data_IF_385996763163
#
_entry.id   IF_385996763163
#
_cell.length_a   1.000
_cell.length_b   1.000
_cell.length_c   1.000
_cell.angle_alpha   90.00
_cell.angle_beta   90.00
_cell.angle_gamma   90.00
#
_symmetry.space_group_name_H-M   'P 1'
#
loop_
_entity.id
_entity.type
_entity.pdbx_description
1 polymer ?
#
# COMPACT_ATOMS: atom_id res chain seq x y z
N UNK A 1 20.86 16.45 19.91
CA UNK A 1 20.51 15.25 18.69
C UNK A 1 19.88 15.86 17.88
N UNK A 2 19.65 15.71 16.51
CA UNK A 2 19.20 16.31 15.59
C UNK A 2 17.90 15.66 15.08
N UNK A 3 16.77 15.75 15.02
CA UNK A 3 15.36 15.38 14.69
C UNK A 3 15.80 14.96 13.51
N UNK A 4 15.66 13.53 13.02
CA UNK A 4 16.22 13.66 11.70
C UNK A 4 14.44 13.20 11.49
N UNK A 5 14.01 14.14 10.50
CA UNK A 5 12.63 14.31 9.38
C UNK A 5 12.51 13.12 8.87
N UNK A 6 11.71 12.38 9.82
CA UNK A 6 11.52 10.98 9.06
C UNK A 6 10.32 11.21 8.17
N UNK A 7 11.03 10.60 7.17
CA UNK A 7 9.55 10.56 5.54
C UNK A 7 8.72 10.30 5.97
N UNK A 8 7.18 10.08 6.51
CA UNK A 8 6.31 9.37 5.92
C UNK A 8 5.70 8.79 4.23
N UNK A 9 6.20 7.64 4.39
CA UNK A 9 5.87 7.32 2.95
C UNK A 9 4.27 6.71 2.73
N UNK A 10 3.97 7.23 2.10
CA UNK A 10 2.12 6.79 1.34
C UNK A 10 2.40 6.14 -0.39
N UNK A 11 1.92 4.91 -0.42
CA UNK A 11 1.33 4.81 -1.35
C UNK A 11 0.09 5.08 -1.69
N UNK A 12 0.02 5.33 -2.72
CA UNK A 12 -1.71 5.50 -3.01
C UNK A 12 -2.79 3.97 -4.15
N UNK A 13 -3.40 3.95 -3.16
CA UNK A 13 -4.05 2.88 -4.03
C UNK A 13 -4.58 3.29 -5.49
N UNK A 14 -4.64 2.37 -6.47
CA UNK A 14 -5.32 2.37 -7.78
C UNK A 14 -6.87 2.11 -8.09
N UNK A 15 -7.05 1.24 -6.78
CA UNK A 15 -8.66 0.96 -6.65
C UNK A 15 -9.19 0.78 -4.98
N UNK A 16 -10.74 1.21 -5.15
CA UNK A 16 -11.03 1.01 -4.26
C UNK A 16 -10.81 -0.36 -3.07
N UNK A 17 -10.37 -1.24 -4.00
CA UNK A 17 -10.20 -2.67 -3.50
C UNK A 17 -9.06 -2.66 -2.58
N UNK A 18 -7.86 -1.52 -3.28
CA UNK A 18 -6.35 -1.34 -2.76
C UNK A 18 -6.13 -1.11 -1.91
N UNK A 19 -6.98 -0.56 -0.99
CA UNK A 19 -6.45 0.35 0.26
C UNK A 19 -5.72 -0.67 1.17
N UNK A 20 -5.84 -1.80 1.80
CA UNK A 20 -5.11 -3.03 2.49
C UNK A 20 -3.92 -2.69 1.92
N UNK A 21 -3.64 -3.69 0.70
CA UNK A 21 -2.44 -3.70 -0.27
C UNK A 21 -1.64 -2.84 0.26
N UNK A 22 -2.01 -1.41 -0.58
CA UNK A 22 -1.51 -0.14 -0.64
C UNK A 22 -0.89 0.04 1.05
N UNK A 23 -1.84 0.18 1.83
CA UNK A 23 -0.98 0.47 3.52
C UNK A 23 0.11 -0.75 3.40
N UNK A 24 -0.24 -1.73 3.50
CA UNK A 24 1.19 -2.94 3.30
C UNK A 24 2.81 -2.40 2.74
N UNK A 25 2.30 -1.93 1.29
CA UNK A 25 3.22 -1.71 0.17
C UNK A 25 3.96 -0.17 1.05
N UNK A 26 2.61 0.27 1.79
CA UNK A 26 3.38 2.21 2.36
C UNK A 26 4.21 1.37 3.57
N UNK A 27 3.91 0.80 4.29
CA UNK A 27 4.66 0.03 5.62
C UNK A 27 6.07 -0.88 4.86
N UNK A 28 6.00 -1.75 3.85
CA UNK A 28 6.94 -2.48 3.46
C UNK A 28 8.14 -1.25 2.79
N UNK A 29 7.72 -0.11 2.67
CA UNK A 29 8.45 0.76 1.92
C UNK A 29 9.42 1.78 2.81
N UNK A 30 8.49 1.62 4.45
CA UNK A 30 8.78 2.54 5.22
C UNK A 30 10.13 1.81 6.02
N UNK A 31 10.04 0.40 5.65
CA UNK A 31 11.53 -0.32 6.54
C UNK A 31 12.54 -0.91 4.98
N UNK A 32 11.65 0.01 3.93
CA UNK A 32 13.25 -0.11 2.76
C UNK A 32 12.71 -1.44 1.71
N UNK A 33 11.56 -2.17 1.34
CA UNK A 33 11.39 -2.65 0.94
C UNK A 33 9.96 -2.15 -0.03
N UNK A 34 10.81 -2.00 -1.45
CA UNK A 34 9.56 -1.89 -2.71
C UNK A 34 8.75 -2.77 -3.00
N UNK A 35 7.25 -2.66 -3.10
CA UNK A 35 7.21 -4.08 -3.62
C UNK A 35 5.47 -3.47 -4.24
N UNK A 36 4.80 -3.90 -5.37
CA UNK A 36 4.21 -3.45 -6.01
C UNK A 36 3.30 -3.80 -5.84
N UNK A 37 2.05 -3.07 -5.87
CA UNK A 37 0.56 -3.32 -5.19
C UNK A 37 0.00 -4.78 -5.55
N UNK A 38 0.27 -4.92 -7.18
CA UNK A 38 -0.27 -5.97 -7.95
C UNK A 38 0.03 -7.20 -7.04
N UNK A 39 1.82 -7.54 -7.01
CA UNK A 39 2.23 -8.69 -5.95
C UNK A 39 1.13 -8.60 -4.45
N UNK A 40 1.08 -7.53 -4.05
CA UNK A 40 0.44 -7.82 -2.44
C UNK A 40 -1.18 -8.50 -2.71
N UNK A 41 -1.47 -7.77 -3.84
CA UNK A 41 -3.04 -8.35 -3.76
C UNK A 41 -2.87 -9.45 -4.49
N UNK A 42 -2.14 -10.17 -4.90
CA UNK A 42 -2.17 -11.64 -5.15
C UNK A 42 -2.32 -12.40 -4.24
N UNK A 43 -1.14 -12.01 -2.97
CA UNK A 43 -0.58 -12.27 -2.07
C UNK A 43 -1.57 -12.52 -0.62
N UNK A 44 -2.42 -11.26 -0.71
CA UNK A 44 -3.89 -11.06 -0.07
C UNK A 44 -4.62 -11.86 -0.17
N UNK A 45 -4.98 -12.48 -1.53
CA UNK A 45 -6.44 -13.17 -1.97
C UNK A 45 -7.34 -11.69 -1.79
N UNK A 46 -6.58 -10.66 -2.59
CA UNK A 46 -7.83 -9.97 -2.62
C UNK A 46 -9.00 -9.86 -3.68
N UNK A 47 -9.99 -9.86 -3.50
CA UNK A 47 -11.18 -10.58 -4.58
C UNK A 47 -12.08 -8.71 -4.58
N UNK A 48 -13.43 -8.99 -5.47
CA UNK A 48 -13.96 -8.00 -5.18
C UNK A 48 -14.74 -7.41 -4.03
N UNK A 49 -14.30 -7.52 -2.76
CA UNK A 49 -14.93 -7.18 -1.73
C UNK A 49 -13.43 -5.92 -1.22
N UNK A 50 -12.66 -6.38 -1.37
CA UNK A 50 -11.11 -6.14 -1.14
C UNK A 50 -10.05 -7.25 -0.60
N UNK A 51 -9.42 -6.90 0.97
CA UNK A 51 -8.66 -7.62 1.35
C UNK A 51 -9.06 -7.47 2.70
N UNK A 52 -9.30 -8.83 3.30
CA UNK A 52 -9.98 -8.85 4.49
C UNK A 52 -7.98 -8.98 5.59
N UNK A 53 -8.67 -8.43 6.54
CA UNK A 53 -7.39 -8.29 7.75
C UNK A 53 -6.31 -9.85 7.89
N UNK A 54 -6.85 -11.02 7.66
CA UNK A 54 -6.04 -12.22 7.57
C UNK A 54 -5.28 -11.88 6.16
N UNK A 55 -5.98 -11.88 4.83
CA UNK A 55 -5.30 -12.29 4.01
C UNK A 55 -3.81 -10.99 3.86
N UNK A 56 -4.26 -9.82 4.45
CA UNK A 56 -2.89 -8.90 4.85
C UNK A 56 -2.10 -9.21 5.61
N UNK A 57 -2.42 -10.30 7.04
CA UNK A 57 -1.66 -10.84 7.91
C UNK A 57 -0.81 -11.79 6.99
N UNK A 58 -1.45 -12.21 6.29
CA UNK A 58 -0.93 -13.27 5.47
C UNK A 58 0.36 -13.09 4.57
N UNK A 59 -0.15 -11.87 3.70
CA UNK A 59 0.63 -11.34 2.71
C UNK A 59 2.08 -10.52 3.30
N UNK A 60 1.57 -10.08 4.93
CA UNK A 60 2.99 -9.57 5.56
C UNK A 60 3.80 -10.49 6.02
N UNK A 61 3.21 -11.65 6.41
CA UNK A 61 4.34 -12.32 6.87
C UNK A 61 4.93 -12.98 5.55
N UNK A 62 4.75 -13.52 4.07
CA UNK A 62 5.18 -13.62 3.00
C UNK A 62 6.43 -12.32 2.50
N UNK A 63 6.13 -11.07 3.22
CA UNK A 63 7.06 -10.28 2.92
C UNK A 63 8.29 -9.81 3.71
N UNK A 64 7.63 -10.96 4.40
CA UNK A 64 9.39 -11.52 5.75
C UNK A 64 8.82 -10.12 7.06
N UNK A 65 7.46 -9.59 7.45
CA UNK A 65 7.61 -9.26 8.80
C UNK A 65 6.62 -10.28 9.32
N UNK A 66 6.52 -9.98 10.89
CA UNK A 66 5.77 -11.04 11.90
C UNK A 66 4.59 -9.66 11.91
N UNK A 67 3.62 -10.38 11.51
CA UNK A 67 2.22 -9.57 11.54
C UNK A 67 0.89 -10.31 12.83
N UNK A 68 0.33 -9.30 13.23
CA UNK A 68 -0.73 -10.08 14.17
C UNK A 68 -1.66 -8.75 14.34
N UNK A 69 -3.22 -9.43 14.26
CA UNK A 69 -3.96 -8.37 14.12
C UNK A 69 -4.54 -8.34 15.73
N UNK A 70 -4.85 -7.31 15.89
CA UNK A 70 -5.49 -7.16 17.71
C UNK A 70 -7.02 -6.11 17.50
N UNK A 71 -7.64 -6.33 18.33
CA UNK A 71 -9.11 -5.51 18.28
C UNK A 71 -9.26 -5.17 19.93
N UNK A 72 -9.54 -4.22 20.33
CA UNK A 72 -9.61 -3.36 21.25
C UNK A 72 -11.35 -2.97 21.29
N UNK A 73 -11.93 -2.99 22.42
CA UNK A 73 -13.07 -2.16 22.62
C UNK A 73 -12.82 -0.12 23.38
N UNK A 74 -11.63 -0.66 23.81
CA UNK A 74 -11.06 1.09 24.56
C UNK A 74 -10.30 1.69 23.45
N UNK A 75 -11.05 2.47 23.27
CA UNK A 75 -10.41 3.57 22.25
C UNK A 75 -8.91 4.17 22.84
N UNK A 76 -9.13 4.66 24.07
CA UNK A 76 -7.71 4.74 24.49
C UNK A 76 -6.56 4.07 23.96
N UNK A 77 -6.90 2.53 23.98
CA UNK A 77 -5.79 1.60 24.15
C UNK A 77 -4.33 2.25 23.11
N UNK A 78 -5.40 3.00 22.03
CA UNK A 78 -4.09 3.31 20.71
C UNK A 78 -3.02 4.44 21.77
N UNK A 79 -3.20 4.80 22.51
CA UNK A 79 -2.23 5.40 23.48
C UNK A 79 -1.40 4.68 24.25
N UNK A 80 -1.26 3.16 24.45
CA UNK A 80 -0.75 2.42 24.61
C UNK A 80 0.94 2.03 23.59
N UNK A 81 1.71 1.64 24.15
CA UNK A 81 3.12 1.17 23.48
C UNK A 81 2.85 0.70 22.70
N UNK A 82 2.89 0.46 21.43
CA UNK A 82 2.96 -0.47 20.18
C UNK A 82 3.73 -0.15 18.80
N UNK A 83 4.08 -1.39 18.47
CA UNK A 83 4.79 -0.84 17.18
C UNK A 83 4.40 -0.29 15.98
N UNK A 84 5.06 0.94 15.32
CA UNK A 84 4.67 1.68 14.88
C UNK A 84 5.53 1.58 13.39
N UNK A 85 5.43 1.59 12.34
CA UNK A 85 3.90 2.09 11.75
C UNK A 85 2.85 0.87 11.67
N UNK A 86 1.75 1.18 11.89
CA UNK A 86 0.54 -0.07 11.77
C UNK A 86 -0.44 0.31 11.03
N UNK A 87 -1.56 -1.16 10.76
CA UNK A 87 -2.31 -0.86 10.07
C UNK A 87 -3.49 -1.11 10.76
N UNK A 88 -4.55 0.39 10.44
CA UNK A 88 -5.56 0.50 10.99
C UNK A 88 -6.82 0.32 10.39
N UNK A 89 -8.13 -0.64 10.64
CA UNK A 89 -9.17 -0.61 10.26
C UNK A 89 -10.25 0.04 10.71
N UNK A 90 -10.55 0.92 9.35
CA UNK A 90 -11.54 2.32 9.66
C UNK A 90 -13.12 2.22 9.44
N UNK A 91 -13.90 2.77 9.57
CA UNK A 91 -15.53 3.22 8.64
C UNK A 91 -15.38 4.70 8.20
N UNK A 92 -15.35 5.12 7.06
CA UNK A 92 -15.29 6.01 6.14
C UNK A 92 -16.74 6.25 5.84
N UNK A 93 -17.13 7.47 6.10
CA UNK A 93 -18.42 7.81 5.48
C UNK A 93 -19.86 6.87 5.98
N UNK A 94 -19.40 6.44 7.52
CA UNK A 94 -20.19 5.65 8.02
C UNK A 94 -20.55 3.65 7.45
N UNK A 95 -19.97 3.92 5.99
CA UNK A 95 -20.32 2.72 5.67
C UNK A 95 -19.25 1.83 5.18
N UNK A 96 -18.20 2.90 4.56
CA UNK A 96 -17.05 2.02 3.82
C UNK A 96 -16.07 1.48 4.47
N UNK A 97 -15.87 0.29 4.54
CA UNK A 97 -14.94 0.12 4.74
C UNK A 97 -13.62 0.22 4.78
N UNK A 98 -11.90 0.93 5.43
CA UNK A 98 -11.15 1.24 4.51
C UNK A 98 -10.20 1.00 5.98
N UNK A 99 -8.47 0.81 5.07
CA UNK A 99 -7.82 0.58 6.09
C UNK A 99 -6.80 2.12 5.16
N UNK A 100 -5.70 2.48 6.82
CA UNK A 100 -5.06 3.47 6.92
C UNK A 100 -3.87 3.24 7.45
N UNK A 101 -2.69 3.96 7.37
CA UNK A 101 -1.44 3.27 8.03
C UNK A 101 -1.08 4.37 8.79
N UNK A 102 -1.09 3.99 10.33
CA UNK A 102 -0.76 5.07 11.24
C UNK A 102 0.87 4.91 11.35
N UNK A 103 1.59 6.30 11.31
CA UNK A 103 2.82 6.90 11.35
C UNK A 103 3.76 7.10 12.90
N UNK A 104 2.25 8.33 13.11
CA UNK A 104 2.88 8.94 14.74
C UNK A 104 1.64 8.81 15.29
N UNK A 105 1.56 8.39 16.98
CA UNK A 105 0.66 9.01 17.89
C UNK A 105 1.03 9.97 18.78
N UNK A 106 0.16 10.79 19.43
CA UNK A 106 0.41 12.07 19.75
C UNK A 106 -1.05 11.97 20.72
N UNK A 107 -0.78 12.57 22.36
CA UNK A 107 -1.92 12.96 22.80
C UNK A 107 -2.96 14.30 21.73
N UNK A 108 -2.62 14.66 20.94
CA UNK A 108 -3.07 15.68 20.30
C UNK A 108 -3.43 15.80 19.08
N UNK A 109 -2.45 14.71 18.09
CA UNK A 109 -2.81 14.52 16.77
C UNK A 109 -2.31 13.18 16.30
N UNK A 110 -3.23 12.16 15.70
CA UNK A 110 -2.62 11.17 15.16
C UNK A 110 -2.25 11.35 13.31
N UNK A 111 -0.92 10.82 13.48
CA UNK A 111 -0.60 11.58 11.75
C UNK A 111 -1.27 9.76 11.00
N UNK A 112 -1.89 9.77 9.57
CA UNK A 112 -1.89 8.52 9.16
C UNK A 112 -1.50 8.76 7.50
N UNK A 113 -0.90 7.65 7.25
CA UNK A 113 -1.08 7.34 5.69
C UNK A 113 -2.32 6.89 5.23
N UNK A 114 -3.43 7.65 4.71
CA UNK A 114 -4.52 7.13 3.80
C UNK A 114 -3.94 7.21 2.80
N UNK A 115 -4.37 5.68 1.70
CA UNK A 115 -4.32 5.53 0.27
C UNK A 115 -5.01 6.04 -0.49
N UNK A 116 -6.05 6.53 -0.15
CA UNK A 116 -7.30 7.56 -0.97
C UNK A 116 -6.68 9.10 -1.04
N UNK A 117 -6.64 9.51 0.26
CA UNK A 117 -5.94 11.02 0.61
C UNK A 117 -4.76 11.39 0.63
N UNK A 118 -4.21 10.41 1.23
CA UNK A 118 -2.07 10.91 1.03
C UNK A 118 -2.14 11.05 3.13
N UNK A 119 -0.77 11.89 3.26
CA UNK A 119 -0.61 12.03 4.66
C UNK A 119 -2.19 13.00 5.28
N UNK A 120 -2.41 12.11 6.53
CA UNK A 120 -3.58 13.07 7.05
C UNK A 120 -2.98 13.23 8.40
N UNK A 121 -3.79 13.96 9.07
CA UNK A 121 -3.91 14.60 10.66
C UNK A 121 -4.93 14.22 10.98
N UNK A 122 -5.51 13.83 12.16
CA UNK A 122 -6.78 13.66 13.20
C UNK A 122 -6.32 14.16 14.44
N UNK A 123 -7.38 14.90 15.11
CA UNK A 123 -7.32 14.71 16.41
C UNK A 123 -7.66 13.22 16.74
N UNK A 124 -7.47 12.78 17.98
CA UNK A 124 -7.92 11.67 18.78
C UNK A 124 -9.47 11.34 18.76
N UNK A 125 -9.68 12.29 18.70
CA UNK A 125 -11.47 12.27 18.98
C UNK A 125 -12.03 11.88 17.47
N UNK A 126 -11.55 12.81 16.58
CA UNK A 126 -11.97 12.43 15.05
C UNK A 126 -12.01 11.04 14.63
N UNK A 127 -10.07 10.81 14.73
CA UNK A 127 -10.23 9.06 14.58
C UNK A 127 -10.84 8.23 15.44
N UNK A 128 -11.08 8.43 16.66
CA UNK A 128 -11.84 7.49 17.33
C UNK A 128 -13.41 7.07 16.54
N UNK A 129 -14.06 8.51 15.74
CA UNK A 129 -15.17 8.31 15.24
C UNK A 129 -15.10 7.54 14.10
N UNK A 130 -13.93 6.79 13.37
CA UNK A 130 -13.76 6.35 12.17
C UNK A 130 -12.86 4.91 12.74
N UNK A 131 -11.86 4.94 13.72
CA UNK A 131 -11.43 3.41 13.80
C UNK A 131 -12.53 2.52 14.85
N UNK A 132 -12.13 1.21 13.99
CA UNK A 132 -12.98 0.02 14.60
C UNK A 132 -12.85 -0.74 15.76
N UNK A 133 -11.71 -0.03 16.06
CA UNK A 133 -10.49 -0.44 17.28
C UNK A 133 -9.68 -2.02 16.49
N UNK A 134 -9.74 -2.16 15.36
CA UNK A 134 -8.58 -2.99 14.90
C UNK A 134 -7.48 -2.51 14.38
N UNK A 135 -6.46 -3.41 14.69
CA UNK A 135 -4.86 -2.73 14.56
C UNK A 135 -4.34 -4.32 13.57
N UNK A 136 -3.54 -3.78 12.84
CA UNK A 136 -2.54 -5.04 12.35
C UNK A 136 -1.24 -4.37 12.65
N UNK A 137 -0.76 -5.59 13.48
CA UNK A 137 0.77 -4.76 13.96
C UNK A 137 1.89 -5.83 12.96
N UNK A 138 2.57 -4.90 12.85
CA UNK A 138 3.96 -5.26 12.14
C UNK A 138 5.48 -4.81 12.53
N UNK A 139 6.06 -6.16 12.27
CA UNK A 139 7.21 -5.95 12.85
C UNK A 139 8.36 -6.67 11.89
N UNK A 140 9.58 -6.02 11.31
CA UNK A 140 10.30 -6.79 10.75
C UNK A 140 10.99 -8.48 10.92
N UNK A 141 10.88 -9.19 10.78
CA UNK A 141 11.47 -10.57 11.34
C UNK A 141 12.70 -10.46 10.64
N UNK A 142 13.52 -11.04 11.56
CA UNK A 142 15.07 -11.21 11.26
C UNK A 142 14.91 -11.84 9.64
N UNK A 143 14.04 -12.38 8.97
CA UNK A 143 14.53 -12.96 7.83
C UNK A 143 14.09 -11.65 6.41
N UNK A 144 13.44 -10.48 7.10
CA UNK A 144 12.65 -9.72 6.37
C UNK A 144 14.33 -9.07 5.47
N UNK A 145 13.99 -8.91 4.11
CA UNK A 145 15.29 -8.28 2.98
C UNK A 145 14.36 -6.77 2.41
N UNK A 146 15.44 -6.23 3.10
CA UNK A 146 15.07 -4.75 2.01
C UNK A 146 15.40 -4.82 0.27
N UNK A 147 14.65 -3.91 0.00
CA UNK A 147 15.01 -4.32 -1.82
C UNK A 147 14.00 -3.80 -2.53
N UNK A 148 14.04 -3.55 -3.82
CA UNK A 148 13.34 -3.10 -4.88
C UNK A 148 12.93 -3.82 -5.67
N UNK A 149 11.17 -4.94 -5.49
CA UNK A 149 10.51 -5.94 -6.43
C UNK A 149 10.08 -5.25 -8.10
N UNK A 150 10.28 -3.50 -7.82
CA UNK A 150 9.36 -2.84 -8.85
C UNK A 150 10.67 -3.33 -9.94
N UNK A 151 11.81 -3.47 -9.14
CA UNK A 151 13.24 -3.27 -10.54
C UNK A 151 12.48 -4.86 -11.24
N UNK A 152 12.29 -4.65 -12.50
CA UNK A 152 12.47 -6.03 -13.37
C UNK A 152 10.90 -5.99 -14.26
N UNK A 153 9.66 -4.76 -13.71
CA UNK A 153 8.11 -4.83 -14.51
C UNK A 153 8.44 -4.80 -15.61
N UNK A 154 9.42 -3.51 -16.10
CA UNK A 154 9.77 -3.27 -17.56
C UNK A 154 10.98 -4.12 -18.44
N UNK A 155 12.24 -4.61 -17.58
CA UNK A 155 12.70 -5.61 -18.42
C UNK A 155 11.73 -7.05 -19.27
N UNK A 156 10.87 -7.54 -17.91
CA UNK A 156 9.69 -8.41 -18.35
C UNK A 156 8.82 -8.22 -19.47
N UNK A 157 8.52 -6.71 -19.37
CA UNK A 157 7.34 -6.11 -20.38
C UNK A 157 8.47 -6.22 -21.47
N UNK A 158 9.57 -5.64 -21.59
CA UNK A 158 10.26 -5.65 -22.87
C UNK A 158 10.62 -6.88 -23.53
N UNK A 159 10.67 -8.24 -23.09
CA UNK A 159 11.14 -9.60 -22.88
C UNK A 159 9.90 -10.00 -23.74
N UNK A 160 8.75 -9.48 -23.63
CA UNK A 160 7.72 -9.59 -24.22
C UNK A 160 7.42 -9.30 -25.30
N UNK A 161 7.70 -8.15 -25.92
CA UNK A 161 8.08 -7.12 -27.19
C UNK A 161 9.23 -7.69 -28.00
N UNK A 162 9.95 -8.05 -27.21
CA UNK A 162 11.28 -9.01 -28.10
C UNK A 162 11.08 -9.48 -29.41
N UNK A 163 10.28 -10.85 -29.35
CA UNK A 163 9.70 -11.94 -29.87
C UNK A 163 9.18 -11.16 -31.24
N UNK A 164 8.16 -10.11 -30.61
CA UNK A 164 7.57 -9.42 -31.91
C UNK A 164 7.61 -8.82 -32.28
N UNK A 165 8.65 -7.97 -32.14
CA UNK A 165 9.92 -6.69 -33.12
C UNK A 165 9.46 -6.56 -34.22
N UNK A 166 9.09 -7.46 -34.92
CA UNK A 166 9.17 -7.50 -36.44
C UNK A 166 7.64 -7.08 -37.13
N UNK A 167 6.84 -7.56 -36.25
CA UNK A 167 5.35 -7.04 -36.24
C UNK A 167 5.36 -5.67 -36.00
N UNK A 168 5.75 -5.15 -34.50
CA UNK A 168 5.80 -3.84 -33.80
C UNK A 168 6.14 -2.88 -35.07
N UNK A 169 7.35 -3.47 -36.06
CA UNK A 169 8.16 -2.90 -37.07
C UNK A 169 7.26 -2.37 -38.27
N UNK A 170 6.56 -3.41 -38.40
CA UNK A 170 5.42 -3.42 -39.81
C UNK A 170 4.64 -2.44 -39.58
N UNK A 171 3.67 -2.44 -37.94
CA UNK A 171 2.68 -1.54 -37.73
C UNK A 171 3.10 -0.10 -38.00
N UNK A 172 4.74 0.38 -37.03
CA UNK A 172 5.25 1.45 -36.96
C UNK A 172 4.93 2.21 -38.32
N UNK A 173 5.79 1.53 -39.23
CA UNK A 173 6.10 1.93 -40.57
C UNK A 173 4.48 2.13 -41.51
N UNK A 174 3.66 1.16 -41.66
CA UNK A 174 2.48 1.24 -41.92
C UNK A 174 1.67 2.25 -41.44
N UNK A 175 1.89 2.82 -40.24
CA UNK A 175 1.28 4.16 -39.06
C UNK A 175 2.03 5.15 -39.82
N UNK A 176 3.22 5.17 -40.29
CA UNK A 176 4.00 6.66 -40.90
C UNK A 176 3.49 6.45 -42.47
N UNK A 177 3.28 5.93 -43.09
CA UNK A 177 2.64 5.97 -44.53
C UNK A 177 1.38 6.11 -44.71
N UNK A 178 0.67 5.31 -43.82
CA UNK A 178 -0.99 5.84 -43.23
C UNK A 178 -0.89 7.31 -43.11
N UNK A 179 -0.21 8.11 -42.30
CA UNK A 179 0.25 9.62 -41.96
C UNK A 179 -0.14 10.13 -43.19
N UNK A 180 1.02 9.59 -44.30
CA UNK A 180 1.44 10.88 -45.31
C UNK A 180 0.33 10.60 -46.23
N UNK A 181 -0.36 9.78 -46.62
CA UNK A 181 -1.63 9.70 -47.72
C UNK A 181 -2.49 10.42 -47.97
N UNK A 182 -3.00 11.39 -46.78
CA UNK A 182 -3.59 11.86 -46.35
C UNK A 182 -3.45 13.39 -46.27
N UNK A 183 -2.32 13.75 -46.49
CA UNK A 183 -2.20 15.19 -46.67
C UNK A 183 -1.91 15.95 -48.41
N UNK A 184 -2.40 15.07 -50.05
CA UNK A 184 -2.66 15.04 -50.85
C UNK A 184 -4.20 14.98 -51.52
#
# INVERSE_FOLDING_TARGET
MKAMLTKYHCIKQHDIKDCGPACLATISKQHGLKTPISKIREVAGTDKQGTNAYGLIQAAEKLGFTAKGVKTTKKEAIFEEFPLPAIAHVVVDGTLLHYMVIHKITKKEITVADPAKGIVKYTPEEFFQIWTGVLILLVPAPTFKKGDDTKGLFSRFFHLLIPQKKLLLHIFFASIIYKQGWFH
#
